data_IF_053760250410
#
_entry.id   IF_053760250410
#
_cell.length_a   1.000
_cell.length_b   1.000
_cell.length_c   1.000
_cell.angle_alpha   90.00
_cell.angle_beta   90.00
_cell.angle_gamma   90.00
#
_symmetry.space_group_name_H-M   'P 1'
#
loop_
_entity.id
_entity.type
_entity.pdbx_description
1 polymer ?
#
# COMPACT_ATOMS: atom_id res chain seq x y z
N UNK A 1 8.79 16.43 -3.25
CA UNK A 1 9.18 15.54 -4.03
C UNK A 1 10.34 15.57 -4.43
N UNK A 2 11.47 14.14 -5.01
CA UNK A 2 12.41 13.86 -5.31
C UNK A 2 12.22 13.54 -7.10
N UNK A 3 12.23 13.64 -7.76
CA UNK A 3 12.51 12.74 -8.91
C UNK A 3 13.53 12.20 -8.94
N UNK A 4 13.51 10.49 -9.05
CA UNK A 4 13.96 9.31 -8.67
C UNK A 4 14.12 8.21 -9.69
N UNK A 5 15.18 7.62 -10.18
CA UNK A 5 15.10 6.24 -11.19
C UNK A 5 14.05 5.51 -10.96
N UNK A 6 13.56 4.63 -11.70
CA UNK A 6 13.14 3.73 -11.42
C UNK A 6 13.63 2.63 -10.52
N UNK A 7 13.13 2.74 -8.93
CA UNK A 7 13.69 1.63 -8.17
C UNK A 7 13.74 -0.30 -8.73
N UNK A 8 12.56 -0.15 -8.56
CA UNK A 8 12.07 -1.61 -9.22
C UNK A 8 12.46 -2.13 -9.82
N UNK A 9 12.76 -0.95 -11.47
CA UNK A 9 13.33 -1.75 -12.59
C UNK A 9 14.75 -2.13 -11.94
N UNK A 10 15.10 -0.94 -11.47
CA UNK A 10 16.61 -1.26 -11.23
C UNK A 10 17.06 -2.17 -10.10
N UNK A 11 16.18 -2.82 -9.39
CA UNK A 11 16.15 -4.04 -8.70
C UNK A 11 16.34 -5.44 -9.69
N UNK A 12 15.16 -5.37 -10.42
CA UNK A 12 15.00 -6.23 -11.20
C UNK A 12 15.82 -6.69 -12.62
N UNK A 13 16.49 -5.84 -12.76
CA UNK A 13 17.60 -5.68 -13.59
C UNK A 13 18.32 -6.83 -13.04
N UNK A 14 19.21 -6.06 -11.52
CA UNK A 14 20.07 -6.57 -10.68
C UNK A 14 19.59 -8.24 -10.57
N UNK A 15 18.58 -8.74 -10.22
CA UNK A 15 18.07 -10.09 -10.11
C UNK A 15 18.48 -10.60 -11.44
N UNK A 16 17.74 -10.20 -12.25
CA UNK A 16 18.49 -10.75 -13.92
C UNK A 16 19.86 -11.32 -13.90
N UNK A 17 20.51 -10.53 -13.88
CA UNK A 17 21.94 -10.17 -13.86
C UNK A 17 23.04 -11.65 -13.19
N UNK A 18 22.42 -11.21 -11.78
CA UNK A 18 22.93 -12.70 -10.50
C UNK A 18 22.39 -13.53 -11.29
N UNK A 19 21.16 -13.98 -12.04
CA UNK A 19 20.54 -15.35 -11.91
C UNK A 19 21.10 -15.73 -13.00
N UNK A 20 21.58 -14.92 -14.44
CA UNK A 20 22.29 -15.18 -15.47
C UNK A 20 23.66 -15.63 -14.78
N UNK A 21 24.31 -14.75 -13.93
CA UNK A 21 25.68 -15.41 -13.49
C UNK A 21 25.98 -16.63 -12.84
N UNK A 22 24.52 -17.17 -12.02
CA UNK A 22 24.84 -18.35 -11.46
C UNK A 22 24.49 -19.07 -12.50
N UNK A 23 23.83 -18.78 -13.47
CA UNK A 23 23.12 -20.17 -14.51
C UNK A 23 24.48 -20.39 -15.67
N UNK A 24 25.22 -19.75 -15.56
CA UNK A 24 26.82 -19.79 -16.52
C UNK A 24 27.71 -19.85 -16.11
N UNK A 25 27.88 -19.22 -14.76
CA UNK A 25 29.27 -20.36 -13.39
C UNK A 25 28.72 -20.69 -12.44
N UNK A 26 27.66 -21.35 -12.05
CA UNK A 26 27.41 -22.61 -11.29
C UNK A 26 28.18 -21.98 -10.27
N UNK A 27 28.73 -20.20 -9.71
CA UNK A 27 28.80 -20.15 -8.56
C UNK A 27 27.66 -20.04 -7.79
N UNK A 28 26.84 -20.90 -7.25
CA UNK A 28 25.94 -20.83 -6.33
C UNK A 28 26.56 -20.72 -4.67
N UNK A 29 27.06 -19.25 -3.99
CA UNK A 29 27.73 -19.01 -3.14
C UNK A 29 26.58 -18.49 -2.43
N UNK A 30 26.19 -18.67 -1.12
CA UNK A 30 25.75 -18.71 -0.09
C UNK A 30 25.39 -16.49 -0.12
N UNK A 31 26.18 -15.51 -0.30
CA UNK A 31 26.45 -14.51 -0.54
C UNK A 31 25.44 -14.29 -1.96
N UNK A 32 25.71 -14.82 -2.76
CA UNK A 32 24.66 -14.15 -4.18
C UNK A 32 23.43 -14.68 -3.68
N UNK A 33 23.06 -15.89 -2.80
CA UNK A 33 21.20 -16.69 -2.91
C UNK A 33 20.80 -15.14 -1.70
N UNK A 34 21.85 -14.82 -0.81
CA UNK A 34 21.38 -14.00 0.06
C UNK A 34 20.88 -12.70 -0.22
N UNK A 35 22.12 -12.23 -1.65
CA UNK A 35 21.43 -10.57 -2.18
C UNK A 35 20.19 -11.00 -2.97
N UNK A 36 20.05 -11.47 -3.70
CA UNK A 36 18.85 -12.40 -4.61
C UNK A 36 17.32 -12.40 -3.97
N UNK A 37 17.81 -12.77 -2.13
CA UNK A 37 16.50 -13.28 -1.80
C UNK A 37 16.32 -11.68 -1.46
N UNK A 38 17.52 -10.25 -0.77
CA UNK A 38 17.31 -9.04 -0.67
C UNK A 38 16.58 -8.36 -1.55
N UNK A 39 17.34 -8.28 -3.21
CA UNK A 39 17.03 -7.98 -4.20
C UNK A 39 15.32 -8.22 -4.51
N UNK A 40 14.56 -9.35 -4.02
CA UNK A 40 13.41 -9.94 -4.14
C UNK A 40 11.95 -9.56 -3.31
N UNK A 41 12.73 -9.41 -2.04
CA UNK A 41 12.29 -8.39 -0.85
C UNK A 41 11.96 -7.11 -1.42
N UNK A 42 12.90 -6.20 -1.83
CA UNK A 42 12.98 -5.14 -2.19
C UNK A 42 11.68 -4.83 -3.31
N UNK A 43 11.74 -5.43 -4.19
CA UNK A 43 10.91 -5.24 -5.30
C UNK A 43 9.32 -5.99 -4.47
N UNK A 44 9.33 -6.83 -4.32
CA UNK A 44 7.98 -7.03 -3.35
C UNK A 44 7.44 -5.91 -2.38
N UNK A 45 8.47 -4.94 -1.40
CA UNK A 45 8.12 -3.73 -1.22
C UNK A 45 7.40 -2.56 -1.95
N UNK A 46 8.49 -2.36 -3.28
CA UNK A 46 8.39 -1.22 -4.10
C UNK A 46 6.61 -1.55 -4.88
N UNK A 47 6.30 -2.62 -5.27
CA UNK A 47 4.49 -3.35 -5.36
C UNK A 47 4.21 -3.16 -4.28
N UNK A 48 4.27 -3.46 -3.18
CA UNK A 48 3.04 -3.06 -1.87
C UNK A 48 3.47 -1.31 -1.98
N UNK A 49 4.04 -0.49 -2.01
CA UNK A 49 3.69 1.01 -2.45
C UNK A 49 2.69 1.39 -3.60
N UNK A 50 2.94 0.27 -4.53
CA UNK A 50 2.13 0.70 -5.55
C UNK A 50 0.92 1.21 -5.69
N UNK A 51 0.66 -0.30 -4.97
CA UNK A 51 -0.72 -0.49 -4.32
C UNK A 51 -1.13 0.21 -3.78
N UNK A 52 -0.74 0.15 -2.52
CA UNK A 52 -1.26 1.68 -1.71
C UNK A 52 -1.21 2.82 -2.02
N UNK A 53 0.16 3.48 -2.89
CA UNK A 53 -0.84 4.59 -3.43
C UNK A 53 -1.71 4.87 -4.60
N UNK A 54 -1.94 3.40 -5.14
CA UNK A 54 -3.27 3.57 -5.92
C UNK A 54 -4.58 3.48 -5.39
N UNK A 55 -4.62 2.73 -4.26
CA UNK A 55 -5.41 2.82 -3.29
C UNK A 55 -6.10 4.09 -2.76
N UNK A 56 -5.01 4.87 -2.38
CA UNK A 56 -5.17 5.99 -1.40
C UNK A 56 -4.96 7.11 -2.61
N UNK A 57 -4.91 7.51 -3.76
CA UNK A 57 -5.20 7.90 -4.76
C UNK A 57 -7.01 7.60 -5.03
N UNK A 58 -6.93 6.58 -5.21
CA UNK A 58 -8.88 6.28 -5.80
C UNK A 58 -9.49 7.06 -4.34
N UNK A 59 -9.07 6.94 -3.40
CA UNK A 59 -9.57 7.28 -2.04
C UNK A 59 -9.34 8.67 -2.18
N UNK A 60 -8.80 9.29 -2.16
CA UNK A 60 -8.40 11.01 -2.58
C UNK A 60 -9.25 11.09 -3.51
N UNK A 61 -9.48 11.02 -4.56
CA UNK A 61 -10.04 11.09 -5.58
C UNK A 61 -11.70 11.04 -5.04
N UNK A 62 -12.25 10.18 -4.76
CA UNK A 62 -13.87 9.66 -4.63
C UNK A 62 -14.95 10.55 -3.89
N UNK A 63 -15.34 10.86 -4.38
CA UNK A 63 -16.45 11.80 -3.99
C UNK A 63 -17.51 10.70 -3.17
N UNK A 64 -17.51 11.55 -1.41
CA UNK A 64 -18.15 10.84 -0.26
C UNK A 64 -18.92 11.36 -0.33
N UNK A 65 -19.67 12.52 -0.78
CA UNK A 65 -20.84 13.11 -0.46
C UNK A 65 -21.99 12.43 -0.17
N UNK A 66 -22.14 11.46 -1.57
CA UNK A 66 -23.45 11.18 -1.83
C UNK A 66 -23.64 9.83 -0.83
N UNK A 67 -22.29 9.07 -0.67
CA UNK A 67 -22.54 8.02 0.78
C UNK A 67 -22.77 8.86 2.17
N UNK A 68 -22.05 9.85 2.33
CA UNK A 68 -22.75 10.06 3.72
C UNK A 68 -23.74 10.69 3.77
N UNK A 69 -24.67 11.36 3.05
CA UNK A 69 -25.55 11.28 2.91
C UNK A 69 -26.74 10.24 2.92
N UNK A 70 -26.34 8.95 1.66
CA UNK A 70 -27.21 7.99 1.91
C UNK A 70 -27.29 7.40 3.81
N UNK A 71 -25.67 7.32 4.44
CA UNK A 71 -25.55 6.67 5.52
C UNK A 71 -26.30 7.81 6.33
N UNK A 72 -26.41 8.69 6.69
CA UNK A 72 -27.43 9.80 7.21
C UNK A 72 -28.62 8.84 7.35
N UNK A 73 -29.15 9.11 6.32
CA UNK A 73 -30.77 8.56 5.67
C UNK A 73 -31.01 7.33 6.31
N UNK A 74 -30.16 6.41 6.56
CA UNK A 74 -30.14 5.12 6.99
C UNK A 74 -30.77 5.28 8.12
N UNK A 75 -29.31 5.92 9.19
CA UNK A 75 -29.51 6.34 9.92
C UNK A 75 -30.72 6.71 10.89
N UNK A 76 -31.04 7.66 9.98
CA UNK A 76 -32.37 8.66 10.81
C UNK A 76 -33.46 7.46 10.62
N UNK A 77 -33.46 6.85 9.35
CA UNK A 77 -34.70 5.58 9.97
C UNK A 77 -34.57 4.76 10.28
N UNK A 78 -33.51 4.10 10.80
CA UNK A 78 -33.24 2.95 12.24
C UNK A 78 -33.63 4.19 13.37
N UNK A 79 -33.80 5.50 12.89
CA UNK A 79 -33.96 6.05 14.52
C UNK A 79 -32.51 6.04 15.70
N UNK A 80 -31.16 5.77 15.00
CA UNK A 80 -29.85 5.85 15.41
C UNK A 80 -29.23 7.30 15.10
N UNK A 81 -29.37 8.12 14.56
CA UNK A 81 -28.92 9.08 14.44
C UNK A 81 -28.70 10.15 15.64
N UNK A 82 -29.78 10.49 16.53
CA UNK A 82 -30.13 11.35 17.54
C UNK A 82 -28.96 10.77 18.64
N UNK A 83 -29.52 9.47 18.59
CA UNK A 83 -28.49 8.83 20.13
C UNK A 83 -26.89 9.07 19.70
N UNK A 84 -26.60 8.85 18.10
CA UNK A 84 -25.22 9.06 18.15
C UNK A 84 -24.62 10.42 17.95
N UNK A 85 -25.19 11.59 18.00
CA UNK A 85 -24.77 12.43 17.74
C UNK A 85 -24.93 13.03 19.29
N UNK A 86 -25.74 12.80 19.99
CA UNK A 86 -25.47 13.31 21.73
C UNK A 86 -24.54 12.16 22.50
N UNK A 87 -24.13 10.75 22.19
CA UNK A 87 -22.84 10.47 22.35
C UNK A 87 -21.59 11.11 21.76
N UNK A 88 -21.63 11.60 20.62
CA UNK A 88 -20.10 12.50 20.38
C UNK A 88 -20.35 13.87 21.53
N UNK A 89 -21.55 14.57 21.55
CA UNK A 89 -21.34 15.98 21.68
C UNK A 89 -21.25 15.81 22.82
N UNK A 90 -21.40 14.55 24.03
CA UNK A 90 -21.20 14.45 25.66
C UNK A 90 -19.61 14.49 25.46
N UNK A 91 -18.86 15.26 26.04
CA UNK A 91 -17.31 15.73 26.40
C UNK A 91 -17.31 13.94 26.87
N UNK A 92 -15.76 13.72 26.04
CA UNK A 92 -15.17 12.49 26.76
C UNK A 92 -14.98 12.88 27.73
N UNK A 93 -15.42 12.01 28.78
CA UNK A 93 -15.17 11.96 30.12
C UNK A 93 -13.83 11.27 30.30
N UNK A 94 -12.71 11.70 30.27
CA UNK A 94 -11.46 11.08 29.81
C UNK A 94 -11.17 10.23 31.89
#
# INVERSE_FOLDING_TARGET
MAVVSDRKRAYAKRLQELSSLVATSGLDTGEVQCEMAKLGYLIGEEDRKEQRYRIENIRRRHNYLPFIMELLKILAEGRQLLPLIEKACSPSVQ
#
